data_IF_225837493758
#
_entry.id   IF_225837493758
#
_cell.length_a   1.000
_cell.length_b   1.000
_cell.length_c   1.000
_cell.angle_alpha   90.00
_cell.angle_beta   90.00
_cell.angle_gamma   90.00
#
_symmetry.space_group_name_H-M   'P 1'
#
loop_
_entity.id
_entity.type
_entity.pdbx_description
1 polymer ?
#
# COMPACT_ATOMS: atom_id res chain seq x y z
N UNK A 1 -29.82 -14.01 15.04
CA UNK A 1 -30.73 -14.36 13.81
C UNK A 1 -30.31 -14.89 12.72
N UNK A 2 -30.76 -16.40 12.34
CA UNK A 2 -29.88 -17.07 10.92
C UNK A 2 -31.06 -17.14 10.09
N UNK A 3 -30.77 -16.43 8.78
CA UNK A 3 -31.27 -16.85 7.41
C UNK A 3 -30.47 -17.65 6.23
N UNK A 4 -31.05 -18.89 6.55
CA UNK A 4 -30.16 -19.47 5.33
C UNK A 4 -30.71 -20.10 4.20
N UNK A 5 -29.95 -19.94 3.07
CA UNK A 5 -30.43 -19.84 1.24
C UNK A 5 -30.10 -21.07 1.16
N UNK A 6 -30.41 -22.20 0.82
CA UNK A 6 -29.81 -23.51 0.21
C UNK A 6 -30.66 -24.11 -0.95
N UNK A 7 -29.45 -24.01 -2.24
CA UNK A 7 -29.98 -24.26 -3.54
C UNK A 7 -31.59 -23.57 -4.21
N UNK A 8 -31.35 -22.23 -3.40
CA UNK A 8 -32.66 -21.16 -4.17
C UNK A 8 -32.12 -20.42 -5.33
N UNK A 9 -33.35 -20.22 -6.18
CA UNK A 9 -33.18 -19.41 -7.45
C UNK A 9 -34.39 -18.39 -7.39
N UNK A 10 -33.67 -17.18 -7.41
CA UNK A 10 -34.16 -15.97 -8.07
C UNK A 10 -33.99 -15.67 -9.16
N UNK A 11 -34.96 -15.51 -10.18
CA UNK A 11 -34.91 -15.59 -11.42
C UNK A 11 -35.76 -14.53 -12.22
N UNK A 12 -35.44 -13.66 -13.19
CA UNK A 12 -36.37 -12.68 -13.95
C UNK A 12 -37.02 -11.54 -12.83
N UNK A 13 -36.60 -11.09 -12.11
CA UNK A 13 -36.93 -10.00 -11.31
C UNK A 13 -36.78 -8.57 -11.90
N UNK A 14 -37.66 -7.41 -11.36
CA UNK A 14 -37.90 -6.48 -11.78
C UNK A 14 -38.10 -5.76 -10.47
N UNK A 15 -37.10 -5.07 -9.82
CA UNK A 15 -37.05 -4.69 -8.38
C UNK A 15 -37.45 -3.25 -9.06
N UNK A 16 -37.81 -2.47 -7.86
CA UNK A 16 -38.29 -0.59 -8.55
C UNK A 16 -38.41 -0.20 -6.84
N UNK A 17 -37.62 0.02 -6.12
CA UNK A 17 -37.75 0.66 -4.88
C UNK A 17 -38.14 2.18 -4.83
N UNK A 18 -39.00 2.65 -4.44
CA UNK A 18 -39.22 4.14 -4.10
C UNK A 18 -39.35 4.93 -3.43
N UNK A 19 -39.05 4.56 -2.25
CA UNK A 19 -38.65 5.50 -0.73
C UNK A 19 -37.20 5.13 -0.70
N UNK A 20 -36.50 3.88 -0.53
CA UNK A 20 -35.08 3.56 0.17
C UNK A 20 -34.61 2.24 -0.57
N UNK A 21 -33.56 2.68 -0.73
CA UNK A 21 -32.77 1.43 -1.30
C UNK A 21 -32.97 -0.09 -0.40
N UNK A 22 -33.35 -1.13 -1.35
CA UNK A 22 -33.64 -2.65 -0.89
C UNK A 22 -33.19 -3.78 -1.72
N UNK A 23 -32.44 -4.57 -0.58
CA UNK A 23 -32.45 -5.80 -1.51
C UNK A 23 -32.96 -7.03 -1.99
N UNK A 24 -33.12 -7.32 -2.76
CA UNK A 24 -33.73 -8.89 -3.09
C UNK A 24 -34.08 -9.37 -1.45
N UNK A 25 -32.70 -10.02 -1.53
CA UNK A 25 -32.57 -10.10 0.04
C UNK A 25 -31.80 -8.93 0.66
N UNK A 26 -32.80 -8.41 1.97
CA UNK A 26 -32.11 -7.43 2.84
C UNK A 26 -31.61 -7.69 3.76
N UNK A 27 -30.53 -7.88 4.43
CA UNK A 27 -30.20 -8.25 6.02
C UNK A 27 -29.87 -6.43 6.66
N UNK A 28 -30.61 -6.47 7.81
CA UNK A 28 -30.85 -4.95 8.43
C UNK A 28 -30.66 -5.09 10.20
N UNK A 29 -31.23 -6.27 10.15
CA UNK A 29 -31.06 -6.33 11.79
C UNK A 29 -29.37 -7.00 11.99
N UNK A 30 -29.19 -6.53 13.36
CA UNK A 30 -27.80 -6.83 13.79
C UNK A 30 -27.52 -8.04 14.94
N UNK A 31 -26.29 -8.62 15.14
CA UNK A 31 -26.11 -10.09 15.41
C UNK A 31 -26.90 -11.23 14.53
N UNK A 32 -27.13 -10.71 13.17
CA UNK A 32 -27.49 -11.43 12.30
C UNK A 32 -26.60 -12.77 11.56
N UNK A 33 -26.35 -14.08 11.20
CA UNK A 33 -26.24 -14.63 9.99
C UNK A 33 -27.14 -14.87 9.05
N UNK A 34 -26.20 -15.02 7.68
CA UNK A 34 -27.09 -15.30 6.54
C UNK A 34 -26.06 -16.00 5.86
N UNK A 35 -26.79 -17.45 5.29
CA UNK A 35 -26.10 -18.22 4.43
C UNK A 35 -26.67 -18.33 3.16
N UNK A 36 -25.90 -17.92 2.17
CA UNK A 36 -26.07 -18.60 0.77
C UNK A 36 -25.37 -19.86 0.46
N UNK A 37 -25.98 -21.01 0.58
CA UNK A 37 -25.21 -22.32 -0.65
C UNK A 37 -25.94 -22.49 -1.79
N UNK A 38 -25.13 -22.68 -3.10
CA UNK A 38 -25.97 -23.49 -3.68
C UNK A 38 -26.81 -22.59 -4.80
N UNK A 39 -27.01 -20.98 -4.22
CA UNK A 39 -27.90 -20.08 -4.51
C UNK A 39 -27.74 -19.82 -5.91
N UNK A 40 -29.13 -19.28 -7.03
CA UNK A 40 -28.70 -18.78 -8.18
C UNK A 40 -29.62 -17.51 -8.37
N UNK A 41 -28.95 -16.37 -8.14
CA UNK A 41 -29.30 -15.15 -9.00
C UNK A 41 -29.24 -14.97 -10.71
N UNK A 42 -30.24 -14.44 -11.06
CA UNK A 42 -30.21 -14.67 -12.49
C UNK A 42 -31.31 -13.65 -13.39
N UNK A 43 -30.64 -12.70 -14.14
CA UNK A 43 -31.94 -12.01 -14.70
C UNK A 43 -32.41 -10.66 -13.83
N UNK A 44 -31.85 -10.21 -13.06
CA UNK A 44 -32.18 -9.62 -12.44
C UNK A 44 -32.19 -8.00 -12.65
N UNK A 45 -32.86 -7.28 -12.12
CA UNK A 45 -33.12 -5.49 -13.18
C UNK A 45 -33.14 -5.09 -11.62
N UNK A 46 -32.30 -4.05 -11.07
CA UNK A 46 -33.10 -3.20 -9.99
C UNK A 46 -32.86 -1.81 -10.54
N UNK A 47 -34.36 -1.00 -10.67
CA UNK A 47 -33.89 0.38 -11.22
C UNK A 47 -34.38 1.52 -9.95
N UNK A 48 -34.34 2.77 -10.18
CA UNK A 48 -34.33 3.66 -8.89
C UNK A 48 -33.88 4.21 -7.53
N UNK A 49 -33.63 3.95 -6.99
CA UNK A 49 -33.20 4.70 -5.44
C UNK A 49 -32.20 3.36 -4.99
N UNK A 50 -31.48 2.98 -5.82
CA UNK A 50 -30.40 2.33 -5.47
C UNK A 50 -30.68 0.73 -4.60
N UNK A 51 -30.99 -0.29 -5.31
CA UNK A 51 -31.11 -1.46 -4.47
C UNK A 51 -29.92 -2.53 -5.07
N UNK A 52 -29.80 -3.64 -4.61
CA UNK A 52 -28.62 -4.73 -4.69
C UNK A 52 -29.51 -6.27 -4.81
N UNK A 53 -29.17 -6.99 -5.13
CA UNK A 53 -29.25 -9.05 -5.26
C UNK A 53 -29.63 -9.27 -3.70
N UNK A 54 -28.54 -8.78 -3.15
CA UNK A 54 -28.00 -9.22 -1.63
C UNK A 54 -27.69 -7.74 -1.31
N UNK A 55 -28.43 -7.36 -0.56
CA UNK A 55 -28.06 -5.88 0.81
C UNK A 55 -27.85 -6.28 2.25
N UNK A 56 -26.25 -5.70 2.76
CA UNK A 56 -26.12 -6.02 4.24
C UNK A 56 -25.80 -4.90 4.63
N UNK A 57 -26.41 -4.32 5.89
CA UNK A 57 -26.60 -2.74 6.53
C UNK A 57 -26.52 -3.24 7.55
N UNK A 58 -25.64 -3.36 8.56
CA UNK A 58 -25.63 -3.16 10.44
C UNK A 58 -26.17 -1.77 10.36
N UNK A 59 -26.22 -1.76 12.09
CA UNK A 59 -27.18 -0.17 12.35
C UNK A 59 -27.20 -0.17 14.14
N UNK A 60 -26.56 -0.95 14.13
CA UNK A 60 -26.25 -1.08 16.37
C UNK A 60 -25.43 -2.34 16.80
N UNK A 61 -24.07 -1.31 17.26
CA UNK A 61 -22.99 -2.47 17.92
C UNK A 61 -22.68 -3.88 17.73
N UNK A 62 -23.29 -4.74 16.71
CA UNK A 62 -23.18 -5.99 16.77
C UNK A 62 -23.34 -6.23 15.41
N UNK A 63 -21.89 -6.95 15.18
CA UNK A 63 -22.36 -7.24 13.14
C UNK A 63 -22.62 -8.12 12.54
N UNK A 64 -23.19 -8.35 11.15
CA UNK A 64 -23.20 -9.38 10.84
C UNK A 64 -22.47 -10.50 9.63
N UNK A 65 -22.48 -11.70 10.34
CA UNK A 65 -22.02 -12.75 9.17
C UNK A 65 -22.73 -12.88 8.32
N UNK A 66 -22.34 -12.72 6.81
CA UNK A 66 -22.85 -12.89 5.77
C UNK A 66 -21.53 -14.02 5.06
N UNK A 67 -22.06 -15.40 4.50
CA UNK A 67 -21.27 -16.27 4.08
C UNK A 67 -21.84 -16.64 2.64
N UNK A 68 -21.05 -16.57 1.56
CA UNK A 68 -21.64 -16.96 0.19
C UNK A 68 -20.83 -17.74 -0.29
N UNK A 69 -21.41 -19.18 -0.52
CA UNK A 69 -20.71 -20.78 -1.32
C UNK A 69 -21.58 -21.21 -2.16
N UNK A 70 -20.73 -21.63 -3.22
CA UNK A 70 -20.96 -22.00 -4.35
C UNK A 70 -22.06 -21.48 -4.87
N UNK A 71 -22.58 -20.19 -5.08
CA UNK A 71 -23.76 -19.20 -5.72
C UNK A 71 -23.18 -18.33 -6.84
N UNK A 72 -23.77 -18.53 -7.76
CA UNK A 72 -23.91 -17.56 -9.28
C UNK A 72 -25.08 -16.29 -9.11
N UNK A 73 -23.88 -15.36 -9.71
CA UNK A 73 -25.02 -14.15 -9.65
C UNK A 73 -24.54 -13.41 -11.34
N UNK A 74 -25.83 -14.24 -12.18
CA UNK A 74 -25.48 -13.89 -13.57
C UNK A 74 -26.86 -12.81 -13.94
N UNK A 75 -26.29 -11.77 -14.63
CA UNK A 75 -26.55 -10.85 -16.09
C UNK A 75 -27.73 -10.02 -14.52
N UNK A 76 -26.82 -9.15 -13.21
CA UNK A 76 -27.39 -8.68 -12.56
C UNK A 76 -27.29 -6.82 -12.88
N UNK A 77 -28.39 -6.41 -12.98
CA UNK A 77 -28.28 -4.78 -13.10
C UNK A 77 -28.77 -4.04 -12.36
N UNK A 78 -28.43 -3.06 -11.93
CA UNK A 78 -28.85 -1.56 -10.95
C UNK A 78 -28.49 -0.19 -11.38
N UNK A 79 -29.02 0.42 -10.55
CA UNK A 79 -28.96 1.67 -10.32
C UNK A 79 -28.17 2.35 -8.86
N UNK A 80 -26.65 2.85 -9.25
CA UNK A 80 -25.97 3.61 -8.34
C UNK A 80 -26.88 4.33 -7.37
N UNK A 81 -27.10 4.56 -5.71
CA UNK A 81 -27.73 5.55 -4.79
C UNK A 81 -27.16 6.83 -5.27
N UNK A 82 -27.95 7.61 -4.66
CA UNK A 82 -27.36 9.47 -4.61
C UNK A 82 -25.86 9.56 -4.04
N UNK A 83 -25.41 8.53 -3.33
CA UNK A 83 -23.76 8.70 -2.84
C UNK A 83 -22.76 7.71 -3.74
N UNK A 84 -23.69 7.84 -5.04
CA UNK A 84 -22.54 6.74 -5.77
C UNK A 84 -22.18 5.47 -5.42
N UNK A 85 -23.07 4.76 -4.30
CA UNK A 85 -22.69 3.67 -4.07
C UNK A 85 -24.07 2.33 -5.30
N UNK A 86 -22.86 1.16 -5.65
CA UNK A 86 -23.74 0.14 -6.30
C UNK A 86 -23.41 -1.10 -5.41
N UNK A 87 -22.50 -2.13 -6.22
CA UNK A 87 -23.12 -3.32 -5.80
C UNK A 87 -24.04 -4.01 -6.11
N UNK A 88 -24.02 -4.43 -7.72
CA UNK A 88 -25.37 -4.76 -8.08
C UNK A 88 -26.03 -6.21 -7.37
N UNK A 89 -24.85 -6.79 -7.04
CA UNK A 89 -24.90 -8.18 -6.65
C UNK A 89 -24.76 -8.16 -5.38
N UNK A 90 -23.76 -7.42 -4.63
CA UNK A 90 -23.45 -7.34 -3.29
C UNK A 90 -23.63 -5.70 -3.08
N UNK A 91 -24.25 -5.54 -1.71
CA UNK A 91 -23.82 -4.24 -1.17
C UNK A 91 -23.54 -4.63 0.16
N UNK A 92 -22.55 -3.96 0.81
CA UNK A 92 -22.32 -4.13 2.24
C UNK A 92 -22.00 -2.63 2.66
N UNK A 93 -22.70 -2.31 3.80
CA UNK A 93 -22.07 -1.21 4.86
C UNK A 93 -21.87 -1.61 6.21
N UNK A 94 -20.97 -2.08 6.30
CA UNK A 94 -20.19 -2.26 7.96
C UNK A 94 -19.83 -1.18 8.88
N UNK A 95 -20.23 -0.87 9.86
CA UNK A 95 -19.55 0.50 10.70
C UNK A 95 -19.47 -0.39 11.91
N UNK A 96 -19.99 -1.18 12.26
CA UNK A 96 -19.62 -2.20 13.41
C UNK A 96 -18.83 -3.61 13.47
N UNK A 97 -17.88 -3.94 12.38
CA UNK A 97 -17.55 -5.44 12.40
C UNK A 97 -18.06 -6.11 11.43
N UNK A 98 -19.09 -6.07 10.78
CA UNK A 98 -19.87 -7.11 10.11
C UNK A 98 -18.60 -7.61 8.90
N UNK A 99 -18.73 -9.27 9.13
CA UNK A 99 -17.80 -10.14 8.01
C UNK A 99 -18.57 -10.40 6.66
N UNK A 100 -18.14 -10.71 5.61
CA UNK A 100 -18.30 -11.03 4.19
C UNK A 100 -17.27 -12.15 4.20
N UNK A 101 -17.95 -13.41 3.50
CA UNK A 101 -16.60 -14.60 3.46
C UNK A 101 -17.83 -14.57 2.49
N UNK A 102 -16.83 -15.03 0.86
CA UNK A 102 -17.06 -15.75 -0.10
C UNK A 102 -16.53 -16.83 -0.88
N UNK A 103 -16.84 -18.19 -1.15
CA UNK A 103 -16.38 -19.48 -1.42
C UNK A 103 -17.08 -20.56 -1.99
N UNK A 104 -16.75 -21.76 -2.33
CA UNK A 104 -16.69 -22.80 -3.02
C UNK A 104 -16.99 -22.11 -4.00
N UNK A 105 -16.29 -21.85 -4.94
CA UNK A 105 -16.41 -20.83 -6.64
C UNK A 105 -17.43 -20.11 -6.79
N UNK A 106 -18.01 -19.97 -5.75
CA UNK A 106 -18.84 -18.71 -6.30
C UNK A 106 -18.49 -17.77 -7.50
N UNK A 107 -19.43 -17.41 -8.18
CA UNK A 107 -19.66 -16.83 -9.29
C UNK A 107 -20.46 -15.56 -9.65
N UNK A 108 -19.63 -14.42 -9.92
CA UNK A 108 -20.31 -12.63 -10.46
C UNK A 108 -19.92 -12.64 -11.93
N UNK A 109 -21.29 -12.71 -12.82
CA UNK A 109 -20.85 -12.62 -14.09
C UNK A 109 -21.76 -11.72 -14.44
N UNK A 110 -21.61 -10.75 -15.29
CA UNK A 110 -22.30 -9.12 -16.21
C UNK A 110 -23.35 -8.94 -14.91
N UNK A 111 -22.45 -8.43 -13.83
CA UNK A 111 -23.22 -7.50 -12.80
C UNK A 111 -22.75 -5.90 -13.18
N UNK A 112 -23.80 -5.33 -13.08
CA UNK A 112 -23.91 -3.93 -14.19
C UNK A 112 -24.33 -3.25 -12.63
N UNK A 113 -23.55 -1.71 -12.64
CA UNK A 113 -24.26 -1.18 -12.10
C UNK A 113 -24.10 0.49 -13.01
N UNK A 114 -25.39 0.84 -13.25
CA UNK A 114 -25.29 2.18 -13.73
C UNK A 114 -25.17 3.13 -12.68
N UNK A 115 -24.34 4.71 -12.97
CA UNK A 115 -24.17 5.49 -12.02
C UNK A 115 -24.08 5.20 -10.68
N UNK A 116 -23.13 4.17 -10.83
CA UNK A 116 -22.42 3.74 -9.42
C UNK A 116 -21.03 2.81 -9.42
N UNK A 117 -20.77 2.37 -8.39
CA UNK A 117 -19.50 1.67 -8.42
C UNK A 117 -19.37 0.60 -7.72
N UNK A 118 -18.52 -0.03 -8.58
CA UNK A 118 -18.39 -1.62 -7.75
C UNK A 118 -19.53 -2.21 -8.28
N UNK A 119 -19.02 -3.19 -10.08
CA UNK A 119 -20.60 -3.29 -10.58
C UNK A 119 -20.67 -4.87 -10.10
N UNK A 120 -20.20 -5.88 -9.73
CA UNK A 120 -20.81 -6.84 -9.16
C UNK A 120 -20.71 -6.36 -7.17
N UNK A 121 -19.60 -5.82 -6.51
CA UNK A 121 -19.38 -5.71 -5.38
C UNK A 121 -19.06 -4.40 -4.77
N UNK A 122 -20.32 -3.89 -4.03
CA UNK A 122 -19.94 -2.68 -3.06
C UNK A 122 -19.67 -3.05 -1.79
N UNK A 123 -18.28 -2.70 -1.14
CA UNK A 123 -18.20 -2.67 0.25
C UNK A 123 -18.02 -1.41 0.90
N UNK A 124 -18.93 -0.84 1.77
CA UNK A 124 -18.36 0.37 2.36
C UNK A 124 -18.40 -0.25 4.01
N UNK A 125 -16.60 0.22 4.52
CA UNK A 125 -16.15 -0.19 5.89
C UNK A 125 -16.29 0.94 6.94
N UNK A 126 -15.80 0.67 8.26
CA UNK A 126 -14.62 1.08 8.82
C UNK A 126 -13.73 -0.07 9.72
N UNK A 127 -12.76 0.49 8.96
CA UNK A 127 -11.61 -0.45 8.52
C UNK A 127 -10.87 -0.21 10.62
N UNK A 128 -11.75 0.44 11.43
CA UNK A 128 -10.77 0.36 13.04
C UNK A 128 -11.76 -0.87 13.64
N UNK A 129 -13.12 -0.84 12.75
CA UNK A 129 -14.26 -2.04 13.63
C UNK A 129 -13.75 -3.27 12.95
N UNK A 130 -13.53 -4.06 13.99
CA UNK A 130 -13.43 -5.80 13.31
C UNK A 130 -13.98 -6.19 12.09
N UNK A 131 -13.78 -5.69 11.16
CA UNK A 131 -15.06 -6.10 9.65
C UNK A 131 -14.02 -7.14 9.40
N UNK A 132 -14.18 -8.49 8.33
CA UNK A 132 -13.98 -8.96 7.73
C UNK A 132 -14.79 -9.42 6.05
N UNK A 133 -13.60 -9.03 5.10
CA UNK A 133 -14.33 -9.15 4.00
C UNK A 133 -13.13 -9.86 3.35
N UNK A 134 -13.37 -11.36 3.14
CA UNK A 134 -12.60 -12.61 2.40
C UNK A 134 -13.03 -13.08 1.12
N UNK A 135 -12.32 -13.22 -0.13
CA UNK A 135 -12.95 -13.84 -1.20
C UNK A 135 -11.71 -15.22 -1.15
N UNK A 136 -12.23 -15.92 -0.62
CA UNK A 136 -11.71 -17.61 -0.75
C UNK A 136 -11.27 -17.99 -1.66
N UNK A 137 -12.39 -18.40 -2.57
CA UNK A 137 -12.56 -18.69 -3.83
C UNK A 137 -13.79 -18.46 -4.51
N UNK A 138 -13.46 -17.12 -5.58
CA UNK A 138 -15.06 -16.84 -6.39
C UNK A 138 -13.77 -16.43 -8.14
N UNK A 139 -14.86 -16.33 -8.45
CA UNK A 139 -15.37 -15.37 -10.05
C UNK A 139 -15.81 -14.62 -10.42
N UNK A 140 -14.85 -13.16 -10.31
CA UNK A 140 -15.65 -12.26 -10.84
C UNK A 140 -15.54 -11.57 -11.77
N UNK A 141 -16.69 -11.52 -13.38
CA UNK A 141 -16.19 -11.39 -14.42
C UNK A 141 -17.03 -10.64 -15.36
N UNK A 142 -16.87 -10.08 -16.05
CA UNK A 142 -17.49 -9.07 -17.26
C UNK A 142 -18.77 -8.36 -16.45
N UNK A 143 -18.08 -7.77 -14.81
CA UNK A 143 -19.05 -6.94 -14.55
C UNK A 143 -18.54 -5.48 -14.76
N UNK A 144 -19.54 -4.14 -14.47
CA UNK A 144 -19.37 -3.15 -15.16
C UNK A 144 -19.84 -1.82 -14.20
N UNK A 145 -19.21 -1.21 -13.71
CA UNK A 145 -18.90 0.20 -13.19
C UNK A 145 -19.47 1.36 -14.27
N UNK A 146 -20.22 2.01 -14.22
CA UNK A 146 -20.72 3.14 -15.18
C UNK A 146 -20.73 3.98 -14.63
N UNK A 147 -19.72 5.44 -14.72
CA UNK A 147 -20.07 6.68 -14.59
C UNK A 147 -21.58 7.59 -14.96
N UNK A 148 -21.99 8.29 -13.91
CA UNK A 148 -22.66 9.62 -14.16
C UNK A 148 -22.10 10.44 -14.83
N UNK A 149 -22.83 10.58 -15.99
CA UNK A 149 -22.23 11.81 -17.01
C UNK A 149 -22.83 13.67 -16.37
N UNK A 150 -23.51 13.30 -15.91
CA UNK A 150 -24.54 14.34 -15.62
C UNK A 150 -24.08 14.75 -14.89
N UNK A 151 -22.86 14.35 -13.56
CA UNK A 151 -22.49 14.91 -12.16
C UNK A 151 -21.07 14.27 -11.97
N UNK A 152 -19.89 14.87 -11.48
CA UNK A 152 -18.77 14.39 -11.10
C UNK A 152 -18.82 14.09 -9.35
N UNK A 153 -19.97 15.12 -8.87
CA UNK A 153 -19.86 14.31 -7.03
C UNK A 153 -21.60 13.88 -6.74
N UNK A 154 -21.23 13.10 -5.60
CA UNK A 154 -19.87 11.96 -5.67
C UNK A 154 -19.43 11.13 -7.03
N UNK A 155 -18.48 10.59 -6.77
CA UNK A 155 -17.64 9.50 -7.77
C UNK A 155 -18.27 8.38 -8.03
N UNK A 156 -18.45 8.28 -9.41
CA UNK A 156 -19.18 6.86 -10.14
C UNK A 156 -18.11 6.47 -11.05
N UNK A 157 -18.59 5.08 -11.01
CA UNK A 157 -17.89 4.72 -12.69
C UNK A 157 -16.40 3.93 -11.98
N UNK A 158 -15.96 3.42 -11.05
CA UNK A 158 -14.72 3.20 -10.27
C UNK A 158 -15.16 1.89 -9.75
N UNK A 159 -14.30 0.47 -9.84
CA UNK A 159 -14.04 -0.69 -9.40
C UNK A 159 -14.98 -1.33 -10.32
N UNK A 160 -14.90 -1.93 -11.56
CA UNK A 160 -15.60 -2.70 -12.37
C UNK A 160 -16.24 -4.06 -12.09
N UNK A 161 -15.44 -4.48 -11.09
CA UNK A 161 -15.84 -5.86 -10.50
C UNK A 161 -16.21 -5.21 -9.13
N UNK A 162 -15.20 -5.05 -8.05
CA UNK A 162 -15.06 -4.76 -6.73
C UNK A 162 -14.99 -3.12 -6.21
N UNK A 163 -15.57 -2.68 -5.80
CA UNK A 163 -15.11 -0.83 -5.25
C UNK A 163 -15.11 -1.71 -3.84
N UNK A 164 -14.14 -1.27 -2.83
CA UNK A 164 -13.84 -0.88 -1.56
C UNK A 164 -13.75 0.14 -0.76
N UNK A 165 -14.59 0.76 0.12
CA UNK A 165 -14.15 2.02 0.72
C UNK A 165 -14.10 2.22 1.94
N UNK A 166 -13.60 2.86 3.09
CA UNK A 166 -14.30 2.96 4.55
C UNK A 166 -13.10 4.20 4.94
N UNK A 167 -13.49 4.07 6.49
CA UNK A 167 -13.27 5.27 7.42
C UNK A 167 -11.80 4.00 8.22
N UNK A 168 -11.59 4.79 8.82
CA UNK A 168 -10.55 4.41 10.11
C UNK A 168 -9.26 3.72 9.00
N UNK A 169 -7.81 2.75 10.35
CA UNK A 169 -6.54 2.68 9.74
C UNK A 169 -6.38 0.87 9.98
N UNK A 170 -7.05 0.48 8.80
CA UNK A 170 -7.01 -0.73 8.79
C UNK A 170 -5.26 -1.38 8.82
N UNK A 171 -5.36 -2.30 10.16
CA UNK A 171 -4.30 -3.53 10.46
C UNK A 171 -4.21 -4.71 10.11
N UNK A 172 -3.50 -4.47 9.02
CA UNK A 172 -3.05 -5.51 8.03
C UNK A 172 -2.61 -7.07 8.18
N UNK A 173 -1.64 -6.93 10.03
CA UNK A 173 -1.75 -8.60 10.33
C UNK A 173 -2.82 -8.92 10.97
N UNK A 174 -4.02 -8.54 10.95
CA UNK A 174 -5.52 -8.91 11.44
C UNK A 174 -5.54 -9.89 10.53
N UNK A 175 -5.06 -9.80 8.84
CA UNK A 175 -5.77 -10.94 8.18
C UNK A 175 -7.21 -10.45 7.77
N UNK A 176 -8.14 -9.99 8.26
CA UNK A 176 -9.20 -9.41 8.06
C UNK A 176 -9.77 -9.10 6.60
N UNK A 177 -8.94 -8.98 5.95
CA UNK A 177 -9.29 -8.64 4.53
C UNK A 177 -8.11 -9.33 3.60
N UNK A 178 -9.23 -10.51 2.91
CA UNK A 178 -8.04 -11.04 1.86
C UNK A 178 -8.59 -11.55 0.50
N UNK A 179 -7.87 -10.84 -0.49
CA UNK A 179 -8.44 -11.34 -1.71
C UNK A 179 -7.79 -12.31 -2.47
N UNK A 180 -6.77 -13.30 -1.70
CA UNK A 180 -6.07 -13.77 -2.86
C UNK A 180 -6.23 -14.97 -3.61
N UNK A 181 -7.97 -15.76 -2.72
CA UNK A 181 -8.53 -17.00 -3.68
C UNK A 181 -9.79 -15.80 -4.59
N UNK A 182 -9.39 -14.98 -5.17
CA UNK A 182 -10.33 -14.40 -6.13
C UNK A 182 -9.58 -14.83 -7.82
N UNK A 183 -10.20 -14.72 -8.78
CA UNK A 183 -10.05 -14.44 -10.17
C UNK A 183 -10.96 -13.87 -10.71
N UNK A 184 -10.33 -12.68 -11.01
CA UNK A 184 -11.10 -11.19 -11.85
C UNK A 184 -10.52 -10.82 -12.82
N UNK A 185 -11.22 -10.99 -13.89
CA UNK A 185 -11.15 -10.75 -15.53
C UNK A 185 -12.12 -10.51 -15.94
N UNK A 186 -12.05 -9.67 -17.21
CA UNK A 186 -12.92 -9.01 -18.00
C UNK A 186 -13.96 -8.16 -17.78
N UNK A 187 -13.34 -7.59 -16.92
CA UNK A 187 -14.74 -6.63 -15.92
C UNK A 187 -14.19 -4.81 -16.22
N UNK A 188 -14.64 -4.35 -16.35
CA UNK A 188 -14.78 -2.69 -17.28
C UNK A 188 -15.79 -1.46 -15.93
N UNK A 189 -14.54 -0.45 -15.46
CA UNK A 189 -14.86 0.91 -15.31
C UNK A 189 -15.06 1.85 -16.21
N UNK A 190 -16.05 2.64 -16.28
CA UNK A 190 -15.96 3.85 -16.72
C UNK A 190 -14.74 4.88 -16.60
N UNK A 191 -14.30 4.81 -15.33
CA UNK A 191 -13.11 5.79 -14.97
C UNK A 191 -11.66 4.95 -14.33
N UNK A 192 -11.62 4.31 -13.54
CA UNK A 192 -10.35 3.67 -12.84
C UNK A 192 -10.62 2.55 -12.29
N UNK A 193 -9.59 1.45 -12.08
CA UNK A 193 -9.58 0.44 -11.24
C UNK A 193 -10.69 -0.41 -12.44
N UNK A 194 -10.27 -1.13 -12.99
CA UNK A 194 -11.26 -1.73 -14.09
C UNK A 194 -11.55 -3.48 -14.02
N UNK A 195 -11.45 -3.60 -12.47
CA UNK A 195 -11.74 -5.06 -11.63
C UNK A 195 -11.65 -4.24 -10.36
N UNK A 196 -10.76 -3.75 -9.81
CA UNK A 196 -10.94 -3.67 -8.19
C UNK A 196 -10.44 -1.95 -8.34
N UNK A 197 -11.36 -1.39 -7.37
CA UNK A 197 -11.21 0.12 -7.14
C UNK A 197 -11.08 0.08 -5.84
N UNK A 198 -10.12 1.16 -4.86
CA UNK A 198 -9.71 0.87 -3.16
C UNK A 198 -9.59 1.71 -3.15
N UNK A 199 -10.12 2.56 -1.71
CA UNK A 199 -10.00 4.00 -1.17
C UNK A 199 -9.59 3.25 0.36
N UNK A 200 -8.54 3.71 0.58
CA UNK A 200 -8.41 2.91 2.06
C UNK A 200 -6.62 4.13 2.55
N UNK A 201 -6.89 4.37 4.03
CA UNK A 201 -6.37 4.99 4.11
C UNK A 201 -4.65 4.29 5.00
N UNK A 202 -4.95 3.07 5.09
CA UNK A 202 -3.70 2.13 5.11
C UNK A 202 -3.13 1.79 3.66
N UNK A 203 -4.06 1.68 2.61
CA UNK A 203 -3.79 1.21 1.35
C UNK A 203 -2.67 0.67 1.21
N UNK A 204 -1.71 1.70 1.44
CA UNK A 204 0.17 0.75 0.92
C UNK A 204 0.60 -0.41 2.21
N UNK A 205 -0.06 0.10 3.19
CA UNK A 205 0.14 -1.00 4.55
C UNK A 205 -0.33 -2.78 3.76
N UNK A 206 -1.28 -2.34 3.71
CA UNK A 206 -2.53 -3.97 3.05
C UNK A 206 -1.70 -4.31 1.66
N UNK A 207 -1.49 -3.42 0.85
CA UNK A 207 -0.66 -3.90 -0.49
C UNK A 207 0.45 -4.74 -0.31
N UNK A 208 1.17 -4.16 0.77
CA UNK A 208 2.73 -3.98 1.07
C UNK A 208 2.73 -5.98 2.18
N UNK A 209 1.44 -6.10 3.12
CA UNK A 209 1.56 -7.37 3.91
C UNK A 209 1.62 -8.71 2.99
N UNK A 210 2.02 -9.03 3.89
CA UNK A 210 2.68 -10.75 3.31
C UNK A 210 3.36 -10.44 2.00
N UNK A 211 3.75 -11.38 1.35
CA UNK A 211 4.49 -11.30 0.08
C UNK A 211 4.20 -10.77 -1.25
N UNK A 212 4.49 -9.94 -2.13
CA UNK A 212 4.27 -9.53 -2.94
C UNK A 212 2.60 -9.18 -3.24
N UNK A 213 2.12 -8.64 -2.38
CA UNK A 213 0.71 -8.38 -2.47
C UNK A 213 -0.01 -9.44 -2.69
N UNK A 214 0.18 -10.34 -1.72
CA UNK A 214 -0.49 -11.70 -1.63
C UNK A 214 -2.03 -11.82 -1.23
N UNK A 215 -2.21 -10.68 -0.37
CA UNK A 215 -3.73 -9.94 0.38
C UNK A 215 -4.42 -9.47 -0.59
N UNK A 216 -4.27 -8.88 -2.05
CA UNK A 216 -4.97 -7.94 -2.68
C UNK A 216 -5.06 -9.02 -4.41
N UNK A 217 -3.84 -9.52 -4.84
CA UNK A 217 -3.75 -10.05 -6.26
C UNK A 217 -4.67 -10.54 -6.60
N UNK A 218 -5.36 -11.91 -5.78
CA UNK A 218 -6.01 -12.92 -6.85
C UNK A 218 -4.90 -13.39 -8.05
N UNK A 219 -5.59 -13.57 -8.98
CA UNK A 219 -5.07 -13.61 -10.19
C UNK A 219 -4.27 -12.99 -11.34
N UNK A 220 -4.27 -11.63 -10.54
CA UNK A 220 -2.98 -10.29 -11.11
C UNK A 220 -2.09 -11.18 -11.61
N UNK A 221 -1.46 -10.51 -12.45
CA UNK A 221 -0.05 -11.21 -12.86
C UNK A 221 1.06 -9.77 -13.10
N UNK A 222 1.98 -9.25 -12.41
CA UNK A 222 3.23 -8.73 -12.35
C UNK A 222 3.64 -8.55 -14.06
N UNK A 223 3.50 -9.45 -14.48
CA UNK A 223 4.33 -9.75 -15.92
C UNK A 223 2.85 -9.61 -17.19
N UNK A 224 1.82 -9.99 -16.98
CA UNK A 224 0.72 -9.96 -18.00
C UNK A 224 -0.57 -9.54 -17.85
N UNK A 225 -1.06 -8.81 -16.72
CA UNK A 225 -2.31 -8.21 -16.62
C UNK A 225 -2.01 -6.28 -16.69
N UNK A 226 -3.42 -6.07 -17.29
CA UNK A 226 -2.95 -4.77 -17.57
C UNK A 226 -3.14 -3.77 -16.10
N UNK A 227 -2.34 -3.10 -16.22
CA UNK A 227 -2.07 -2.22 -14.63
C UNK A 227 -3.17 -1.49 -14.15
N UNK A 228 -4.26 -0.80 -14.84
CA UNK A 228 -5.01 0.04 -14.55
C UNK A 228 -6.45 -1.54 -14.41
N UNK A 229 -5.99 -2.34 -13.98
CA UNK A 229 -6.94 -3.32 -13.16
C UNK A 229 -7.05 -3.19 -12.11
N UNK A 230 -6.03 -3.12 -11.28
CA UNK A 230 -6.05 -3.32 -9.53
C UNK A 230 -5.19 -1.41 -9.58
N UNK A 231 -6.45 -0.95 -9.45
CA UNK A 231 -6.50 0.60 -8.09
C UNK A 231 -6.72 1.01 -7.41
N UNK A 232 -6.58 2.15 -6.79
CA UNK A 232 -7.08 2.53 -5.71
C UNK A 232 -6.11 3.86 -4.99
N UNK A 233 -6.58 4.60 -3.72
CA UNK A 233 -6.29 6.15 -3.40
C UNK A 233 -5.91 5.80 -2.23
N UNK A 234 -4.68 6.25 -1.34
CA UNK A 234 -5.01 6.73 0.13
C UNK A 234 -5.82 7.80 0.47
N UNK A 235 -7.01 7.41 0.40
CA UNK A 235 -7.93 8.44 1.36
C UNK A 235 -8.64 7.48 1.96
N UNK A 236 -9.63 8.34 2.99
CA UNK A 236 -11.07 7.78 3.33
C UNK A 236 -12.44 7.82 2.58
N UNK A 237 -13.38 7.33 3.01
CA UNK A 237 -14.60 7.79 2.40
C UNK A 237 -15.36 9.07 2.79
N UNK A 238 -14.72 9.28 3.88
CA UNK A 238 -15.35 10.94 4.07
C UNK A 238 -15.04 12.23 2.92
N UNK A 239 -13.80 11.85 2.84
CA UNK A 239 -13.25 13.16 1.71
C UNK A 239 -13.65 12.55 0.58
N UNK A 240 -12.89 11.23 0.49
CA UNK A 240 -13.52 10.76 -1.28
C UNK A 240 -14.73 10.53 -1.85
N UNK A 241 -15.64 11.03 -1.38
CA UNK A 241 -17.06 11.27 -1.52
C UNK A 241 -17.56 12.64 -2.02
N UNK A 242 -16.48 13.95 -2.10
CA UNK A 242 -16.06 15.17 -2.38
C UNK A 242 -15.39 15.48 -3.64
N UNK A 243 -14.21 14.28 -3.93
CA UNK A 243 -13.18 14.67 -4.69
C UNK A 243 -14.24 14.53 -6.27
N UNK A 244 -13.43 15.71 -7.58
CA UNK A 244 -13.80 15.48 -8.90
C UNK A 244 -12.90 14.64 -9.59
N UNK A 245 -13.30 13.91 -10.39
CA UNK A 245 -12.93 13.02 -11.64
C UNK A 245 -10.85 13.49 -11.73
N UNK A 246 -10.83 14.68 -10.98
CA UNK A 246 -9.60 15.12 -11.65
C UNK A 246 -8.63 14.95 -10.73
N UNK A 247 -9.25 15.22 -9.27
CA UNK A 247 -8.73 14.89 -8.03
C UNK A 247 -7.90 13.41 -7.57
N UNK A 248 -9.69 12.43 -8.04
CA UNK A 248 -8.78 10.96 -7.78
C UNK A 248 -8.05 10.60 -8.98
N UNK A 249 -7.76 11.36 -10.15
CA UNK A 249 -7.23 11.04 -11.00
C UNK A 249 -5.54 11.35 -10.94
N UNK A 250 -5.20 12.08 -10.20
CA UNK A 250 -3.93 13.07 -9.99
C UNK A 250 -3.16 11.83 -8.41
N UNK A 251 -4.29 11.50 -8.08
CA UNK A 251 -3.97 10.31 -6.41
C UNK A 251 -4.26 9.14 -6.47
N UNK A 252 -4.48 8.37 -7.45
CA UNK A 252 -4.95 6.91 -7.97
C UNK A 252 -3.71 6.86 -7.98
N UNK A 253 -2.99 5.36 -7.86
CA UNK A 253 -2.08 4.76 -8.30
C UNK A 253 -2.42 3.22 -8.75
N UNK A 254 -1.84 2.66 -9.27
CA UNK A 254 -1.88 1.24 -9.60
C UNK A 254 -1.64 0.60 -8.41
N UNK A 255 -2.09 0.13 -8.15
CA UNK A 255 -1.69 -1.40 -6.49
C UNK A 255 -0.11 -1.88 -6.50
N UNK A 256 -0.39 -2.36 -7.75
CA UNK A 256 1.11 -2.84 -7.81
C UNK A 256 2.30 -2.18 -7.64
N UNK A 257 2.20 -0.56 -7.34
CA UNK A 257 2.98 -0.19 -7.29
C UNK A 257 3.97 -0.12 -5.96
N UNK A 258 2.34 -0.64 -5.19
CA UNK A 258 2.77 -0.91 -3.68
C UNK A 258 4.01 -2.07 -3.44
N UNK A 259 3.56 -3.03 -3.81
CA UNK A 259 4.56 -4.60 -3.92
C UNK A 259 5.81 -5.01 -4.55
N UNK A 260 5.06 -3.80 -6.32
CA UNK A 260 6.93 -4.47 -6.90
C UNK A 260 8.11 -4.22 -6.26
N UNK A 261 9.11 -4.92 -6.59
CA UNK A 261 10.59 -4.99 -6.76
C UNK A 261 11.36 -4.57 -7.74
N UNK A 262 12.16 -3.84 -7.41
CA UNK A 262 12.86 -3.14 -8.58
C UNK A 262 13.59 -4.86 -9.00
N UNK A 263 13.70 -5.10 -10.80
CA UNK A 263 14.38 -5.95 -11.48
C UNK A 263 15.53 -5.81 -11.98
N UNK A 264 15.71 -4.12 -12.02
CA UNK A 264 16.80 -3.73 -12.80
C UNK A 264 17.28 -2.26 -12.10
N UNK A 265 18.37 -1.52 -12.32
CA UNK A 265 18.93 -0.53 -11.95
C UNK A 265 17.99 0.44 -11.15
N UNK A 266 17.77 0.50 -9.91
CA UNK A 266 17.11 1.13 -8.83
C UNK A 266 17.80 2.30 -8.72
N UNK A 267 17.17 3.02 -9.33
CA UNK A 267 17.23 4.95 -9.04
C UNK A 267 16.12 5.40 -8.22
N UNK A 268 15.94 5.66 -7.28
CA UNK A 268 15.21 6.16 -5.65
C UNK A 268 15.16 7.36 -5.87
N UNK A 269 14.28 8.38 -4.84
CA UNK A 269 14.17 9.66 -5.58
C UNK A 269 14.18 9.91 -3.90
N UNK A 270 14.33 10.74 -3.18
CA UNK A 270 13.94 11.47 -1.85
C UNK A 270 13.93 13.00 -1.44
N UNK A 271 12.98 13.61 -0.77
CA UNK A 271 13.14 15.04 -1.11
C UNK A 271 12.18 15.18 0.36
N UNK A 272 12.33 16.43 1.30
CA UNK A 272 11.85 16.26 2.50
C UNK A 272 10.32 16.69 2.58
N UNK A 273 9.72 17.13 1.64
CA UNK A 273 8.17 17.04 1.42
C UNK A 273 8.01 15.60 0.81
N UNK A 274 8.39 14.00 0.63
CA UNK A 274 7.87 13.64 -0.24
C UNK A 274 7.09 12.79 0.64
N UNK A 275 6.60 11.73 0.21
CA UNK A 275 5.76 10.40 0.47
C UNK A 275 6.18 9.06 0.38
N UNK A 276 6.38 8.57 1.85
CA UNK A 276 7.17 7.26 2.36
C UNK A 276 6.26 5.97 1.71
N UNK A 277 4.72 6.11 1.44
CA UNK A 277 3.35 4.96 1.12
C UNK A 277 3.84 5.04 -0.76
N UNK A 278 4.51 5.67 -1.27
CA UNK A 278 4.87 5.83 -2.77
C UNK A 278 6.30 4.86 -2.77
N UNK A 279 5.89 5.10 -4.65
CA UNK A 279 7.23 4.21 -5.08
C UNK A 279 9.08 4.57 -5.09
N UNK A 280 8.82 5.95 -4.91
CA UNK A 280 10.24 7.01 -4.35
C UNK A 280 10.65 7.19 -5.86
N UNK A 281 9.78 7.50 -6.65
CA UNK A 281 10.45 8.36 -8.09
C UNK A 281 10.84 9.34 -8.29
N UNK A 282 11.24 9.91 -9.60
CA UNK A 282 11.49 11.24 -9.35
C UNK A 282 10.45 12.60 -9.52
N UNK A 283 9.38 11.99 -9.99
CA UNK A 283 7.83 12.67 -9.49
C UNK A 283 7.31 12.33 -8.85
N UNK A 284 7.84 11.32 -7.69
CA UNK A 284 7.22 11.37 -6.49
C UNK A 284 7.93 10.43 -5.55
N UNK A 285 8.91 11.30 -4.84
CA UNK A 285 9.94 11.23 -4.24
C UNK A 285 9.00 10.72 -3.00
N UNK A 286 10.03 9.65 -2.20
CA UNK A 286 9.76 9.60 -0.40
C UNK A 286 10.24 10.50 0.37
N UNK A 287 10.07 10.61 1.34
CA UNK A 287 10.99 11.51 2.74
C UNK A 287 11.48 10.88 2.86
N UNK A 288 11.91 10.17 3.54
CA UNK A 288 12.80 9.33 4.62
C UNK A 288 13.90 7.83 3.63
N UNK A 289 14.49 7.69 3.86
CA UNK A 289 15.37 6.54 3.62
C UNK A 289 14.54 5.30 4.27
N UNK A 290 13.73 5.10 5.56
CA UNK A 290 13.06 4.52 5.83
C UNK A 290 11.69 3.68 4.83
N UNK A 291 11.62 4.69 3.88
CA UNK A 291 10.40 4.20 3.21
C UNK A 291 10.80 2.63 2.32
N UNK A 292 9.71 1.74 2.10
CA UNK A 292 9.70 0.50 1.94
C UNK A 292 10.36 0.48 0.83
N UNK A 293 10.70 1.05 -0.38
CA UNK A 293 10.99 0.83 -1.76
C UNK A 293 12.39 0.82 -1.59
N UNK A 294 13.06 1.66 -0.59
CA UNK A 294 14.33 2.30 -0.01
C UNK A 294 15.02 0.87 0.44
N UNK A 295 14.28 1.10 1.65
CA UNK A 295 14.82 -0.06 2.64
C UNK A 295 14.58 -1.83 2.19
N UNK A 296 13.31 -2.32 1.30
CA UNK A 296 13.56 -3.26 0.40
C UNK A 296 14.34 -3.88 -0.42
N UNK A 297 14.63 -2.43 -1.36
CA UNK A 297 15.38 -2.80 -2.23
C UNK A 297 16.93 -2.83 -2.24
N UNK A 298 17.20 -2.37 -1.08
CA UNK A 298 18.76 -2.25 -0.67
C UNK A 298 19.65 -3.06 -0.69
N UNK A 299 19.51 -4.38 -1.09
CA UNK A 299 20.33 -5.78 -1.54
C UNK A 299 20.14 -6.42 -2.86
N UNK A 300 19.21 -5.58 -3.79
CA UNK A 300 18.93 -6.60 -4.79
C UNK A 300 20.50 -6.48 -6.09
N UNK A 301 20.58 -7.12 -6.54
CA UNK A 301 21.89 -7.76 -7.17
C UNK A 301 21.94 -7.03 -8.16
N UNK A 302 21.48 -5.72 -8.62
CA UNK A 302 21.73 -4.77 -9.64
C UNK A 302 21.97 -3.39 -8.67
N UNK A 303 22.63 -2.36 -9.95
CA UNK A 303 23.03 -1.06 -9.14
C UNK A 303 21.94 -0.25 -8.42
N UNK A 304 21.96 0.34 -7.09
CA UNK A 304 21.18 0.91 -6.88
C UNK A 304 21.80 2.36 -6.34
N UNK A 305 20.81 3.71 -6.48
CA UNK A 305 21.14 4.89 -6.52
C UNK A 305 20.10 5.42 -5.58
N UNK A 306 20.27 6.22 -4.19
CA UNK A 306 19.26 6.88 -4.05
C UNK A 306 20.05 8.30 -3.95
N UNK A 307 19.24 9.43 -4.76
CA UNK A 307 19.20 10.58 -5.19
C UNK A 307 18.57 11.41 -4.20
N UNK A 308 18.90 12.21 -3.35
CA UNK A 308 18.60 13.07 -2.02
C UNK A 308 18.26 14.60 -2.98
N UNK A 309 17.34 14.99 -3.05
CA UNK A 309 16.76 16.22 -3.98
C UNK A 309 17.19 17.52 -3.46
N UNK A 310 16.95 17.36 -1.94
CA UNK A 310 16.88 18.73 -0.74
C UNK A 310 17.90 18.18 0.10
N UNK A 311 16.79 17.08 1.24
CA UNK A 311 17.06 16.55 2.30
C UNK A 311 16.39 15.22 2.46
N UNK A 312 16.87 14.41 3.36
CA UNK A 312 16.39 13.28 4.24
C UNK A 312 17.18 13.10 5.34
N UNK A 313 15.97 12.14 5.71
CA UNK A 313 16.44 11.29 6.99
C UNK A 313 16.53 9.87 7.23
N UNK A 314 16.70 9.14 8.27
CA UNK A 314 17.38 8.02 8.43
C UNK A 314 16.87 7.33 10.12
N UNK A 315 15.36 6.83 10.38
CA UNK A 315 15.52 6.68 11.39
C UNK A 315 15.46 4.64 11.77
N UNK A 316 16.19 3.99 11.11
CA UNK A 316 16.48 2.46 11.14
C UNK A 316 17.75 2.26 10.90
N UNK A 317 17.96 0.46 10.94
CA UNK A 317 19.19 0.06 10.83
C UNK A 317 19.17 -0.29 9.31
N UNK A 318 19.78 0.12 8.34
CA UNK A 318 19.85 -0.38 7.19
C UNK A 318 20.70 -1.47 7.06
N UNK A 319 20.58 -2.54 6.95
CA UNK A 319 21.49 -3.84 6.59
C UNK A 319 22.12 -4.00 5.07
N UNK A 320 23.15 -3.64 5.06
CA UNK A 320 23.69 -4.11 3.84
C UNK A 320 24.84 -5.10 2.76
N UNK A 321 24.27 -5.73 2.75
CA UNK A 321 24.81 -7.24 2.46
C UNK A 321 25.56 -7.22 0.43
N UNK A 322 24.82 -6.42 -0.20
CA UNK A 322 25.69 -6.45 -1.52
C UNK A 322 27.06 -6.61 -1.49
N UNK A 323 27.36 -7.19 -2.44
CA UNK A 323 29.21 -6.83 -2.71
C UNK A 323 29.35 -6.63 -3.92
N UNK A 324 28.50 -7.23 -5.03
CA UNK A 324 28.44 -6.62 -6.40
C UNK A 324 28.54 -5.48 -6.68
N UNK A 325 27.87 -4.51 -6.02
CA UNK A 325 28.15 -3.12 -6.50
C UNK A 325 27.59 -1.90 -5.15
N UNK A 326 28.18 -1.26 -5.04
CA UNK A 326 27.89 -0.43 -4.16
C UNK A 326 26.73 0.40 -3.66
N UNK A 327 25.99 0.27 -2.80
CA UNK A 327 24.65 1.55 -2.48
C UNK A 327 25.39 2.89 -2.34
N UNK A 328 24.83 3.79 -3.41
CA UNK A 328 25.27 5.03 -3.82
C UNK A 328 24.15 5.76 -3.30
N UNK A 329 24.68 7.18 -2.46
CA UNK A 329 23.66 7.78 -2.05
C UNK A 329 24.98 9.54 -1.84
N UNK A 330 23.61 10.18 -2.72
CA UNK A 330 24.27 11.64 -3.62
C UNK A 330 23.49 12.30 -3.94
N UNK A 331 23.77 13.82 -4.87
CA UNK A 331 22.49 14.83 -5.18
C UNK A 331 22.22 14.12 -6.64
N UNK A 332 21.41 14.96 -7.30
CA UNK A 332 21.01 13.98 -8.55
C UNK A 332 22.17 14.69 -9.64
N UNK A 333 22.36 13.78 -10.81
CA UNK A 333 23.18 13.59 -11.86
C UNK A 333 24.08 15.21 -12.17
N UNK A 334 22.84 16.00 -12.29
CA UNK A 334 22.90 17.48 -12.96
C UNK A 334 23.13 18.35 -11.86
N UNK A 335 23.45 18.46 -10.48
CA UNK A 335 23.72 18.64 -9.60
C UNK A 335 24.76 18.41 -8.72
N UNK A 336 25.43 17.03 -9.76
CA UNK A 336 26.61 16.34 -9.05
C UNK A 336 27.31 16.99 -7.93
N UNK A 337 27.62 18.24 -7.78
CA UNK A 337 28.60 18.56 -7.04
C UNK A 337 27.66 19.70 -5.04
N UNK A 338 26.52 19.43 -5.36
CA UNK A 338 25.75 20.19 -4.55
C UNK A 338 25.78 19.09 -3.31
N UNK A 339 25.85 19.40 -1.95
CA UNK A 339 25.71 18.90 -0.77
C UNK A 339 24.18 18.76 -0.12
N UNK A 340 23.98 17.31 -0.09
CA UNK A 340 22.86 17.30 0.49
C UNK A 340 22.65 17.06 2.05
N UNK A 341 21.31 16.90 2.74
CA UNK A 341 21.78 16.97 4.10
C UNK A 341 20.75 15.24 4.41
N UNK A 342 21.36 14.43 4.86
CA UNK A 342 21.18 13.26 5.52
C UNK A 342 20.90 13.44 6.71
N UNK A 343 19.91 13.83 7.72
CA UNK A 343 19.20 13.54 8.99
C UNK A 343 19.52 12.14 9.74
N UNK A 344 20.29 11.94 10.37
CA UNK A 344 20.83 10.59 11.09
C UNK A 344 20.21 10.93 12.67
N UNK A 345 18.73 10.18 12.39
CA UNK A 345 17.93 10.08 13.61
C UNK A 345 18.48 9.47 15.13
N UNK A 346 18.12 9.03 15.96
CA UNK A 346 18.35 8.39 16.81
C UNK A 346 18.75 6.80 16.69
N UNK A 347 17.61 6.38 16.18
CA UNK A 347 17.44 4.60 15.34
C UNK A 347 17.90 4.30 13.83
N UNK A 348 19.12 5.50 13.33
CA UNK A 348 19.73 5.89 12.37
C UNK A 348 20.76 5.08 12.16
N UNK A 349 21.30 4.22 11.29
CA UNK A 349 22.54 3.54 11.19
C UNK A 349 22.51 2.90 9.94
N UNK A 350 23.84 2.70 9.15
CA UNK A 350 24.28 1.48 7.96
C UNK A 350 25.09 0.44 8.86
N UNK A 351 24.82 -0.95 8.53
CA UNK A 351 25.43 -1.90 8.88
C UNK A 351 26.09 -2.35 7.33
N UNK A 352 26.93 -2.22 7.43
CA UNK A 352 27.97 -2.53 6.11
C UNK A 352 28.67 -3.85 6.22
N UNK A 353 27.76 -5.20 5.47
CA UNK A 353 28.98 -6.24 5.45
C UNK A 353 29.32 -6.07 3.85
N UNK A 354 28.78 -5.28 3.07
CA UNK A 354 28.53 -5.31 1.15
C UNK A 354 29.23 -3.86 1.01
N UNK A 355 28.73 -3.27 0.25
CA UNK A 355 29.43 -1.51 -0.18
C UNK A 355 28.68 -0.87 -0.22
N UNK A 356 29.29 0.16 0.09
CA UNK A 356 28.27 1.47 0.10
C UNK A 356 29.19 2.57 -0.06
N UNK A 357 28.38 3.83 -0.54
CA UNK A 357 29.29 5.00 -1.35
C UNK A 357 28.09 6.27 -0.53
N UNK A 358 28.58 7.35 -0.24
CA UNK A 358 28.30 8.30 -0.22
C UNK A 358 29.17 9.66 -0.97
N UNK A 359 28.29 10.11 -1.26
CA UNK A 359 29.18 11.19 -2.31
C UNK A 359 28.16 12.58 -1.89
N UNK A 360 28.92 13.75 -1.62
CA UNK A 360 28.57 15.43 -1.55
C UNK A 360 27.15 15.25 -0.72
N UNK A 361 27.59 14.03 0.86
CA UNK A 361 25.97 14.36 2.03
C UNK A 361 26.85 14.84 3.04
N UNK A 362 26.02 16.41 4.00
CA UNK A 362 26.08 16.07 4.68
C UNK A 362 25.46 15.61 5.67
N UNK A 363 25.98 14.79 6.69
CA UNK A 363 25.61 14.40 7.68
C UNK A 363 25.42 14.79 8.86
N UNK A 364 23.95 15.27 9.12
CA UNK A 364 23.40 15.72 10.08
C UNK A 364 23.51 15.22 11.31
N UNK A 365 23.67 14.50 12.75
CA UNK A 365 23.87 13.67 13.45
C UNK A 365 22.94 13.92 14.75
N UNK A 366 22.04 13.39 15.16
CA UNK A 366 21.53 13.51 16.34
C UNK A 366 22.05 13.14 18.05
N UNK A 367 22.01 13.64 18.56
CA UNK A 367 22.96 13.66 20.17
C UNK A 367 22.03 11.85 20.56
N UNK A 368 22.86 11.24 20.95
CA UNK A 368 22.62 10.08 21.53
C UNK A 368 23.44 9.43 22.42
N UNK A 369 22.87 8.89 23.42
CA UNK A 369 23.95 8.03 24.70
C UNK A 369 24.96 7.71 24.18
N UNK A 370 26.11 7.48 24.28
CA UNK A 370 27.26 6.55 24.04
C UNK A 370 26.67 5.04 24.50
N UNK A 371 26.60 4.08 23.11
CA UNK A 371 26.52 2.83 23.52
C UNK A 371 26.73 1.47 22.47
N UNK A 372 27.31 0.70 22.82
CA UNK A 372 28.52 -0.62 21.94
C UNK A 372 27.43 -0.70 20.91
N UNK A 373 28.31 -0.85 19.66
CA UNK A 373 27.55 -1.24 19.01
C UNK A 373 26.54 -0.29 17.80
N UNK A 374 26.53 0.90 18.30
CA UNK A 374 25.85 2.10 17.29
C UNK A 374 26.82 3.33 16.91
N UNK A 375 26.57 2.43 15.63
CA UNK A 375 27.66 4.10 15.05
C UNK A 375 26.61 4.67 13.74
N UNK A 376 26.94 5.54 13.32
CA UNK A 376 26.55 6.03 11.88
C UNK A 376 26.67 5.20 10.49
N UNK A 377 27.79 4.93 10.34
CA UNK A 377 28.21 3.89 9.85
C UNK A 377 29.17 2.79 10.08
N UNK A 378 28.84 1.80 9.75
CA UNK A 378 29.56 0.75 10.97
C UNK A 378 29.89 -0.39 10.01
N UNK A 379 31.25 -0.84 9.22
CA UNK A 379 31.72 -1.90 8.85
C UNK A 379 31.98 -3.64 9.86
N UNK A 380 30.88 -4.45 9.39
CA UNK A 380 31.05 -5.59 10.14
C UNK A 380 31.59 -6.89 9.12
N UNK A 381 32.67 -7.06 8.39
CA UNK A 381 33.07 -8.01 7.92
C UNK A 381 34.33 -7.64 6.91
N UNK A 382 35.62 -8.25 7.09
CA UNK A 382 36.67 -8.11 6.88
C UNK A 382 37.22 -7.90 5.52
N UNK A 383 36.72 -9.04 4.71
CA UNK A 383 36.82 -9.42 3.40
C UNK A 383 35.75 -8.92 2.32
N UNK A 384 35.33 -7.83 2.58
CA UNK A 384 33.69 -7.92 1.97
C UNK A 384 33.19 -6.62 1.97
N UNK A 385 33.57 -5.68 3.10
CA UNK A 385 32.98 -4.13 3.71
C UNK A 385 33.70 -3.43 2.61
N UNK A 386 33.37 -2.56 1.94
CA UNK A 386 33.92 -1.36 1.42
C UNK A 386 32.68 -0.18 1.86
N UNK A 387 33.78 0.96 2.37
CA UNK A 387 32.70 2.06 2.82
C UNK A 387 33.37 3.41 2.10
N UNK A 388 32.87 4.20 1.22
CA UNK A 388 33.65 5.13 0.86
C UNK A 388 33.02 6.30 1.25
N UNK A 389 33.48 7.57 1.28
CA UNK A 389 32.98 9.10 1.74
C UNK A 389 33.72 10.19 0.90
N UNK A 390 33.28 10.74 0.09
CA UNK A 390 33.46 11.15 -1.13
C UNK A 390 33.06 12.95 -0.74
N UNK A 391 33.54 13.87 -0.96
CA UNK A 391 33.10 15.41 -0.48
C UNK A 391 31.95 15.35 0.72
N UNK A 392 31.87 14.67 1.50
CA UNK A 392 31.02 14.71 2.65
C UNK A 392 31.73 15.44 3.74
N UNK A 393 30.62 15.95 4.45
CA UNK A 393 30.34 16.98 5.46
C UNK A 393 29.85 16.30 6.53
N UNK A 394 30.06 16.99 8.04
CA UNK A 394 29.36 16.02 9.00
C UNK A 394 29.88 17.37 10.27
N UNK A 395 28.11 16.94 11.05
CA UNK A 395 28.05 17.80 11.74
C UNK A 395 26.82 17.42 12.46
N UNK A 396 26.69 17.94 14.05
CA UNK A 396 25.79 17.67 14.74
C UNK A 396 24.37 18.66 14.23
N UNK A 397 23.23 17.74 15.43
CA UNK A 397 22.05 18.40 14.65
C UNK A 397 20.96 19.31 15.93
N UNK A 398 22.29 19.34 16.97
CA UNK A 398 21.30 19.80 18.28
C UNK A 398 23.04 20.69 19.19
N UNK A 399 23.35 21.64 19.09
CA UNK A 399 23.80 22.10 20.40
C UNK A 399 23.59 21.66 21.90
N UNK A 400 24.41 21.54 22.54
CA UNK A 400 24.40 21.39 23.87
C UNK A 400 24.35 19.82 24.22
N UNK A 401 24.13 18.71 23.85
CA UNK A 401 24.52 17.41 24.20
C UNK A 401 25.36 16.78 22.87
N UNK A 402 26.06 15.69 23.57
CA UNK A 402 27.14 15.22 22.97
C UNK A 402 26.70 14.01 22.05
N UNK A 403 27.31 13.62 21.41
CA UNK A 403 27.09 12.53 20.08
C UNK A 403 27.66 11.62 20.74
N UNK A 404 27.36 10.36 21.07
CA UNK A 404 27.80 8.84 21.26
C UNK A 404 27.83 7.87 20.85
N UNK A 405 28.58 8.36 19.15
CA UNK A 405 28.51 7.53 18.22
C UNK A 405 29.36 7.99 17.07
N UNK A 406 30.21 7.15 16.55
CA UNK A 406 31.32 7.23 15.74
C UNK A 406 30.58 7.78 14.09
N UNK A 407 31.18 8.47 13.86
CA UNK A 407 30.40 8.31 12.06
C UNK A 407 30.97 7.71 10.95
N UNK A 408 32.18 6.85 11.69
CA UNK A 408 32.22 5.74 10.67
C UNK A 408 33.10 4.88 11.99
N UNK A 409 32.64 3.40 12.06
CA UNK A 409 33.32 2.55 12.74
C UNK A 409 33.44 1.29 12.11
N UNK A 410 34.75 0.74 12.20
CA UNK A 410 35.18 -0.87 11.12
C UNK A 410 35.59 -1.62 12.27
N UNK A 411 34.40 -2.69 12.45
CA UNK A 411 34.98 -3.59 13.55
C UNK A 411 35.39 -4.87 13.00
N UNK A 412 35.89 -5.16 12.42
CA UNK A 412 36.58 -6.40 11.74
C UNK A 412 37.82 -6.03 10.73
N UNK A 413 37.68 -4.94 10.39
CA UNK A 413 38.66 -4.99 8.98
C UNK A 413 38.00 -4.60 7.72
N UNK A 414 38.55 -4.66 6.49
CA UNK A 414 37.50 -3.82 5.16
C UNK A 414 38.11 -2.73 4.47
N UNK A 415 37.82 -1.94 3.84
CA UNK A 415 38.26 -1.06 2.84
C UNK A 415 37.73 0.19 3.54
N UNK A 416 38.25 1.16 4.12
CA UNK A 416 37.44 2.80 4.17
C UNK A 416 38.22 3.54 3.35
N UNK A 417 37.59 4.57 2.55
CA UNK A 417 37.97 5.33 1.73
C UNK A 417 37.54 6.93 2.26
N UNK A 418 38.30 7.76 2.66
CA UNK A 418 37.44 8.95 2.98
C UNK A 418 38.45 9.97 1.68
N UNK A 419 37.79 10.63 1.17
CA UNK A 419 38.28 11.89 0.72
C UNK A 419 37.05 12.97 0.62
N UNK A 420 38.13 14.22 1.30
CA UNK A 420 37.30 15.13 0.94
C UNK A 420 36.01 15.92 2.23
N UNK A 421 36.49 14.86 3.40
CA UNK A 421 35.41 15.07 4.52
C UNK A 421 35.73 16.36 5.35
N UNK A 422 34.97 17.15 5.30
CA UNK A 422 34.53 18.24 6.50
C UNK A 422 34.01 18.51 7.84
N UNK A 423 34.88 18.35 8.84
CA UNK A 423 34.13 17.61 10.58
C UNK A 423 34.23 19.43 10.94
N UNK A 424 33.24 19.76 11.38
CA UNK A 424 32.63 20.86 12.08
C UNK A 424 31.35 20.69 13.21
N UNK A 425 31.32 21.39 13.96
CA UNK A 425 30.34 22.20 14.77
C UNK A 425 29.83 20.60 15.97
N UNK A 426 30.83 19.96 16.16
CA UNK A 426 30.71 18.22 16.92
C UNK A 426 30.96 18.70 18.30
N UNK A 427 30.50 17.99 19.43
CA UNK A 427 30.48 18.03 20.46
C UNK A 427 29.98 16.07 20.56
N UNK A 428 31.37 15.33 20.87
CA UNK A 428 31.21 14.17 20.86
C UNK A 428 31.91 13.12 22.02
N UNK A 429 31.18 12.42 22.56
CA UNK A 429 31.76 11.01 23.82
C UNK A 429 32.95 10.05 23.08
N UNK A 430 32.55 9.84 21.65
CA UNK A 430 33.21 9.00 20.93
C UNK A 430 34.19 9.53 19.20
N UNK A 431 34.97 8.49 18.92
CA UNK A 431 35.63 8.80 17.76
C UNK A 431 34.89 9.14 17.00
N UNK A 432 35.54 10.79 16.03
CA UNK A 432 34.74 10.31 14.71
C UNK A 432 34.66 9.43 13.53
N UNK A 433 35.91 8.40 13.75
CA UNK A 433 36.25 7.76 12.53
C UNK A 433 36.76 6.74 13.46
N UNK A 434 36.68 5.75 13.47
CA UNK A 434 37.00 4.45 14.52
C UNK A 434 37.67 3.27 13.60
N UNK A 435 38.67 2.72 14.37
CA UNK A 435 38.83 1.59 13.17
C UNK A 435 39.17 0.23 14.35
N UNK A 436 38.54 -0.39 14.62
CA UNK A 436 38.89 -1.55 14.92
C UNK A 436 39.25 -2.75 14.56
N UNK A 437 40.36 -2.84 14.15
CA UNK A 437 40.82 -3.58 13.15
C UNK A 437 40.98 -5.13 14.13
N UNK A 438 40.01 -5.49 14.35
CA UNK A 438 40.62 -7.24 15.14
C UNK A 438 41.38 -8.40 13.73
N UNK A 439 40.96 -7.96 12.41
CA UNK A 439 41.30 -8.28 10.96
C UNK A 439 41.64 -7.75 10.39
N UNK A 440 42.57 -8.13 9.18
CA UNK A 440 43.25 -7.25 8.28
C UNK A 440 42.60 -6.11 7.48
N UNK A 441 42.91 -5.10 7.47
CA UNK A 441 42.10 -3.96 6.72
C UNK A 441 42.58 -2.80 5.99
N UNK A 442 42.30 -2.01 5.26
CA UNK A 442 42.81 -1.03 4.51
C UNK A 442 42.26 0.20 5.05
N UNK A 443 43.00 1.93 5.39
CA UNK A 443 42.15 2.78 5.38
C UNK A 443 43.04 3.59 4.46
N UNK A 444 42.43 4.41 3.89
CA UNK A 444 42.98 5.32 2.62
C UNK A 444 42.22 7.11 2.60
#
# INVERSE_FOLDING_TARGET
SLLELNTVTFSGIKLSPTSEAKGIVHIKYNNSEFIAQSCIFENINISSKGGNAIRIVDSVSNPIVATINACEFNNISSIGDSSGRGGSAIFMKSKYGSKLIIDESSKFTKCIVDKGNGGAIYIETDFDSEFEFNIINATISKCEAKADTTKDIPPTGYGGGIMLVGTGDYIASSERLDLHGMKIYDNNATKKGQSLYVVMPKLASWCRFGSLGEFVKGNYSDLTSYEPDLQGIISNRETFIGYTSIQISSDTYNLEDYWRVLTDNAKLYVRSDGNDDLFCTQSIPCKTLDAYHISNNINIPHLYQVYIIDSSSIDYKAEITQTSSARTYGPLDNESTTVRNLLIETGGQFDVEGKILFNYINFVVQATSLSNGQHTIQGLKSTTTEISLMNCQYHMASSGISIGKSLVCMLKGGTQTITNLTVSDITSVENVIKAEFDESGTLT
#
